data_IF_015741584391
#
_entry.id   IF_015741584391
#
_cell.length_a   1.000
_cell.length_b   1.000
_cell.length_c   1.000
_cell.angle_alpha   90.00
_cell.angle_beta   90.00
_cell.angle_gamma   90.00
#
_symmetry.space_group_name_H-M   'P 1'
#
loop_
_entity.id
_entity.type
_entity.pdbx_description
1 polymer ?
#
# COMPACT_ATOMS: atom_id res chain seq x y z
N UNK A 1 32.91 29.72 -25.61
CA UNK A 1 31.84 29.66 -25.03
C UNK A 1 31.28 28.16 -25.29
N UNK A 2 31.53 27.12 -24.12
CA UNK A 2 30.90 25.60 -24.37
C UNK A 2 29.67 25.80 -24.05
N UNK A 3 28.60 25.33 -25.27
CA UNK A 3 26.89 25.45 -25.18
C UNK A 3 27.31 23.70 -25.01
N UNK A 4 26.67 23.76 -23.62
CA UNK A 4 26.32 22.05 -22.85
C UNK A 4 25.00 21.94 -23.60
N UNK A 5 25.37 20.55 -24.39
CA UNK A 5 23.83 20.00 -24.62
C UNK A 5 22.64 20.06 -23.89
N UNK A 6 21.33 20.56 -24.60
CA UNK A 6 20.50 20.70 -23.65
C UNK A 6 19.94 19.94 -23.58
N UNK A 7 19.79 19.35 -21.55
CA UNK A 7 19.30 18.15 -21.14
C UNK A 7 17.85 17.90 -22.29
N UNK A 8 18.20 16.62 -22.09
CA UNK A 8 16.50 15.92 -22.73
C UNK A 8 15.90 15.64 -21.76
N UNK A 9 15.22 16.84 -21.66
CA UNK A 9 13.94 16.07 -20.33
C UNK A 9 12.95 15.15 -21.48
N UNK A 10 12.34 13.98 -20.73
CA UNK A 10 11.28 13.30 -21.47
C UNK A 10 10.58 13.68 -21.63
N UNK A 11 9.96 13.19 -22.40
CA UNK A 11 8.19 13.98 -22.58
C UNK A 11 7.13 13.50 -21.79
N UNK A 12 6.94 14.07 -20.96
CA UNK A 12 6.07 13.53 -19.53
C UNK A 12 4.85 13.47 -20.36
N UNK A 13 3.68 12.49 -19.73
CA UNK A 13 2.36 12.55 -20.60
C UNK A 13 1.74 13.01 -19.59
N UNK A 14 0.29 13.75 -19.23
CA UNK A 14 0.16 14.12 -18.67
C UNK A 14 -1.11 13.02 -18.04
N UNK A 15 -0.33 12.63 -16.76
CA UNK A 15 -1.25 11.18 -16.24
C UNK A 15 -2.50 11.50 -15.20
N UNK A 16 -2.46 12.73 -14.65
CA UNK A 16 -3.37 13.34 -13.90
C UNK A 16 -5.04 12.68 -14.45
N UNK A 17 -5.25 12.84 -15.79
CA UNK A 17 -6.59 12.32 -16.66
C UNK A 17 -6.84 11.01 -17.18
N UNK A 18 -5.53 10.47 -16.82
CA UNK A 18 -5.58 9.10 -17.89
C UNK A 18 -5.06 8.47 -16.99
N UNK A 19 -6.28 7.67 -17.02
CA UNK A 19 -6.68 6.67 -15.62
C UNK A 19 -7.87 5.02 -16.21
N UNK A 20 -7.89 4.42 -15.88
CA UNK A 20 -8.94 3.43 -15.80
C UNK A 20 -9.40 3.34 -14.51
N UNK A 21 -10.66 3.45 -14.48
CA UNK A 21 -11.30 3.15 -13.76
C UNK A 21 -11.68 1.95 -13.02
N UNK A 22 -11.59 0.74 -12.19
CA UNK A 22 -12.01 -0.34 -11.72
C UNK A 22 -13.52 0.10 -11.12
N UNK A 23 -14.67 -0.77 -11.48
CA UNK A 23 -15.90 -0.40 -10.38
C UNK A 23 -16.14 -2.00 -10.01
N UNK A 24 -17.02 -2.16 -8.68
CA UNK A 24 -17.51 -2.64 -7.98
C UNK A 24 -19.06 -3.38 -8.18
N UNK A 25 -19.31 -4.55 -8.71
CA UNK A 25 -20.75 -4.92 -9.46
C UNK A 25 -21.93 -4.82 -8.30
N UNK A 26 -21.40 -5.01 -7.15
CA UNK A 26 -22.59 -5.19 -6.00
C UNK A 26 -23.17 -3.76 -5.55
N UNK A 27 -22.75 -2.33 -6.16
CA UNK A 27 -23.10 -0.98 -5.57
C UNK A 27 -23.39 -0.46 -6.80
N UNK A 28 -24.18 0.55 -6.45
CA UNK A 28 -25.10 1.21 -7.28
C UNK A 28 -24.00 2.88 -7.69
N UNK A 29 -24.04 3.04 -9.34
CA UNK A 29 -23.44 4.80 -9.79
C UNK A 29 -24.44 5.38 -8.79
N UNK A 30 -23.03 6.93 -8.43
CA UNK A 30 -21.69 6.91 -8.30
C UNK A 30 -20.84 6.09 -7.64
N UNK A 31 -21.26 5.71 -6.32
CA UNK A 31 -20.63 4.95 -5.23
C UNK A 31 -19.84 3.57 -5.68
N UNK A 32 -19.91 3.16 -6.75
CA UNK A 32 -19.14 1.82 -7.32
C UNK A 32 -17.64 1.81 -7.36
N UNK A 33 -17.39 2.92 -7.73
CA UNK A 33 -15.85 3.33 -8.15
C UNK A 33 -15.32 2.60 -7.06
N UNK A 34 -14.43 1.60 -7.44
CA UNK A 34 -13.21 0.78 -6.44
C UNK A 34 -12.30 1.35 -6.30
N UNK A 35 -11.64 1.47 -7.47
CA UNK A 35 -10.03 2.73 -7.45
C UNK A 35 -9.50 2.94 -8.90
N UNK A 36 -8.66 3.55 -9.39
CA UNK A 36 -8.19 3.51 -10.75
C UNK A 36 -7.12 4.20 -10.81
N UNK A 37 -5.93 3.37 -11.95
CA UNK A 37 -5.07 3.42 -12.12
C UNK A 37 -4.55 4.07 -13.17
N UNK A 38 -3.53 4.62 -13.27
CA UNK A 38 -2.82 5.22 -14.38
C UNK A 38 -2.41 4.83 -15.72
N UNK A 39 -2.47 5.08 -16.71
CA UNK A 39 -2.43 4.38 -17.92
C UNK A 39 -0.67 4.56 -18.67
N UNK A 40 0.23 3.93 -17.43
CA UNK A 40 1.38 3.62 -17.42
C UNK A 40 2.09 2.72 -18.49
N UNK A 41 1.38 1.33 -18.77
CA UNK A 41 2.10 0.55 -19.61
C UNK A 41 1.45 0.91 -21.44
N UNK A 42 2.58 0.41 -22.12
CA UNK A 42 2.32 0.67 -23.71
C UNK A 42 1.97 -0.60 -24.17
N UNK A 43 0.82 -0.53 -25.07
CA UNK A 43 0.13 -1.62 -25.75
C UNK A 43 1.24 -2.28 -26.58
N UNK A 44 1.81 -3.56 -26.40
CA UNK A 44 2.16 -4.25 -27.53
C UNK A 44 2.03 -4.19 -29.17
N UNK A 45 1.02 -3.85 -29.30
CA UNK A 45 -0.08 -4.03 -30.73
C UNK A 45 0.14 -2.52 -30.78
N UNK A 46 0.15 -1.52 -30.20
CA UNK A 46 -0.37 -0.35 -30.80
C UNK A 46 0.22 1.20 -30.15
N UNK A 47 1.23 1.06 -30.32
CA UNK A 47 2.67 1.60 -29.84
C UNK A 47 1.84 3.26 -29.04
N UNK A 48 1.17 4.01 -30.07
CA UNK A 48 0.80 5.45 -28.97
C UNK A 48 -0.49 5.05 -28.00
N UNK A 49 -0.84 3.78 -27.91
CA UNK A 49 -1.55 3.68 -27.27
C UNK A 49 -1.51 3.21 -25.72
N UNK A 50 -1.70 3.74 -24.90
CA UNK A 50 -1.50 3.43 -22.90
C UNK A 50 -2.56 2.61 -22.34
N UNK A 51 -2.17 1.54 -21.63
CA UNK A 51 -2.82 1.11 -20.72
C UNK A 51 -2.33 0.94 -19.13
N UNK A 52 -3.36 -0.19 -18.82
CA UNK A 52 -2.87 -1.05 -17.51
C UNK A 52 -1.91 -2.38 -17.83
N UNK A 53 -1.12 -2.99 -17.49
CA UNK A 53 -1.04 -4.37 -17.21
C UNK A 53 -1.66 -4.93 -16.82
N UNK A 54 -2.48 -5.77 -17.68
CA UNK A 54 -4.02 -6.92 -17.21
C UNK A 54 -3.32 -7.55 -16.32
N UNK A 55 -2.22 -8.19 -16.09
CA UNK A 55 -2.05 -9.36 -15.29
C UNK A 55 -2.19 -7.95 -13.60
N UNK A 56 -1.29 -7.43 -13.90
CA UNK A 56 -1.56 -6.64 -12.44
C UNK A 56 -2.52 -5.76 -12.09
N UNK A 57 -3.37 -5.24 -12.75
CA UNK A 57 -4.47 -4.77 -12.60
C UNK A 57 -5.39 -5.80 -11.81
N UNK A 58 -5.63 -6.83 -12.76
CA UNK A 58 -6.13 -8.33 -12.03
C UNK A 58 -6.02 -8.44 -10.56
N UNK A 59 -4.41 -8.47 -10.62
CA UNK A 59 -3.85 -8.82 -9.10
C UNK A 59 -4.03 -7.69 -7.88
N UNK A 60 -4.55 -6.63 -8.51
CA UNK A 60 -4.91 -5.07 -7.59
C UNK A 60 -6.05 -5.35 -7.04
N UNK A 61 -7.15 -5.97 -8.05
CA UNK A 61 -8.73 -5.97 -7.79
C UNK A 61 -8.57 -7.02 -6.68
N UNK A 62 -8.11 -8.47 -6.79
CA UNK A 62 -7.79 -9.84 -6.19
C UNK A 62 -7.13 -9.22 -5.50
N UNK A 63 -6.75 -8.84 -4.57
CA UNK A 63 -6.18 -7.93 -3.61
C UNK A 63 -6.88 -7.70 -2.53
N UNK A 64 -7.69 -6.61 -3.09
CA UNK A 64 -8.63 -5.18 -2.19
C UNK A 64 -9.69 -6.33 -2.25
N UNK A 65 -10.12 -7.75 -3.13
CA UNK A 65 -11.11 -8.58 -2.68
C UNK A 65 -11.17 -9.37 -1.49
N UNK A 66 -9.97 -9.19 -0.67
CA UNK A 66 -9.23 -10.25 0.02
C UNK A 66 -8.87 -11.95 -0.44
N UNK A 67 -7.88 -11.43 -1.54
CA UNK A 67 -6.88 -12.22 -2.39
C UNK A 67 -7.90 -13.69 -2.77
N UNK A 68 -8.82 -13.04 -3.66
CA UNK A 68 -9.58 -13.89 -4.71
C UNK A 68 -9.03 -14.50 -5.63
N UNK A 69 -8.06 -14.68 -5.67
CA UNK A 69 -6.89 -15.65 -6.64
C UNK A 69 -7.65 -16.05 -7.77
N UNK A 70 -8.56 -17.01 -7.36
CA UNK A 70 -8.71 -18.13 -8.37
C UNK A 70 -10.52 -17.81 -8.75
N UNK A 71 -11.04 -17.00 -8.52
CA UNK A 71 -12.71 -17.03 -8.28
C UNK A 71 -12.90 -15.25 -9.38
N UNK A 72 -11.75 -14.51 -9.25
CA UNK A 72 -11.94 -13.05 -8.99
C UNK A 72 -11.54 -12.73 -11.00
N UNK A 73 -12.10 -11.77 -11.86
CA UNK A 73 -11.86 -11.68 -12.93
C UNK A 73 -12.09 -10.49 -13.84
N UNK A 74 -11.65 -9.77 -14.27
CA UNK A 74 -12.32 -8.32 -14.80
C UNK A 74 -13.01 -8.66 -16.23
N UNK A 75 -14.03 -7.76 -16.22
CA UNK A 75 -15.25 -7.59 -17.72
C UNK A 75 -15.08 -6.54 -18.12
N UNK A 76 -15.28 -6.06 -19.41
CA UNK A 76 -15.20 -4.74 -19.98
C UNK A 76 -17.12 -4.00 -20.16
N UNK A 77 -17.81 -5.40 -19.09
CA UNK A 77 -19.09 -4.69 -19.40
C UNK A 77 -19.42 -4.79 -17.90
N UNK A 78 -20.85 -4.17 -17.53
CA UNK A 78 -21.16 -3.79 -15.78
C UNK A 78 -21.81 -5.02 -15.76
N UNK A 79 -21.66 -6.37 -16.95
CA UNK A 79 -22.60 -7.69 -16.46
C UNK A 79 -21.87 -8.83 -16.12
N UNK A 80 -20.58 -8.78 -16.93
CA UNK A 80 -19.22 -9.27 -16.61
C UNK A 80 -19.13 -10.77 -17.43
N UNK A 81 -20.02 -10.12 -18.94
CA UNK A 81 -20.47 -11.26 -20.27
C UNK A 81 -18.71 -11.13 -20.37
N UNK A 82 -18.36 -9.94 -20.74
CA UNK A 82 -17.08 -9.92 -21.72
C UNK A 82 -16.02 -9.83 -20.87
N UNK A 83 -15.33 -10.67 -20.92
CA UNK A 83 -14.01 -11.26 -19.97
C UNK A 83 -12.98 -10.54 -20.70
N UNK A 84 -11.98 -9.78 -19.92
CA UNK A 84 -10.82 -9.38 -20.22
C UNK A 84 -10.26 -9.97 -20.69
N UNK A 85 -9.36 -10.01 -20.94
CA UNK A 85 -7.46 -10.49 -21.15
C UNK A 85 -6.48 -9.96 -20.61
N UNK A 86 -6.59 -11.02 -19.63
CA UNK A 86 -5.41 -10.75 -18.11
C UNK A 86 -4.24 -11.55 -18.74
N UNK A 87 -3.91 -12.60 -19.50
CA UNK A 87 -3.08 -12.97 -19.89
C UNK A 87 -1.49 -12.21 -20.27
N UNK A 88 -0.49 -13.19 -19.84
CA UNK A 88 1.13 -12.39 -19.87
C UNK A 88 0.99 -11.31 -21.45
N UNK A 89 1.83 -10.52 -20.87
CA UNK A 89 1.64 -9.53 -21.90
C UNK A 89 0.39 -8.45 -22.42
N UNK A 90 -0.92 -8.98 -22.23
CA UNK A 90 -1.90 -8.45 -21.99
C UNK A 90 -2.18 -6.83 -21.39
N UNK A 91 -2.29 -5.48 -21.83
CA UNK A 91 -2.65 -4.21 -21.77
C UNK A 91 -4.47 -3.64 -21.87
N UNK A 92 -4.90 -3.42 -20.49
CA UNK A 92 -5.98 -2.86 -20.62
C UNK A 92 -5.86 -1.72 -20.88
N UNK A 93 -6.77 -1.51 -22.32
CA UNK A 93 -6.81 0.15 -22.53
C UNK A 93 -8.14 0.69 -22.59
N UNK A 94 -9.14 -0.11 -22.19
CA UNK A 94 -10.33 0.65 -22.25
C UNK A 94 -10.19 1.71 -21.18
N UNK A 95 -11.62 2.43 -20.54
CA UNK A 95 -11.66 3.69 -19.45
C UNK A 95 -12.38 2.96 -18.53
N UNK A 96 -12.38 1.59 -18.44
CA UNK A 96 -13.14 1.51 -17.38
C UNK A 96 -13.63 -0.34 -17.38
N UNK A 97 -13.17 -0.34 -16.40
CA UNK A 97 -13.36 -2.00 -16.37
C UNK A 97 -14.02 -2.71 -14.97
N UNK A 98 -14.74 -3.52 -14.81
CA UNK A 98 -15.33 -4.09 -13.83
C UNK A 98 -14.60 -5.84 -13.47
N UNK A 99 -14.75 -5.48 -11.69
CA UNK A 99 -14.39 -7.00 -11.40
C UNK A 99 -15.10 -7.62 -10.57
N UNK A 100 -15.29 -8.81 -11.09
CA UNK A 100 -16.42 -9.65 -10.78
C UNK A 100 -15.76 -11.22 -9.66
N UNK A 101 -16.59 -11.36 -8.75
CA UNK A 101 -16.42 -12.87 -8.05
C UNK A 101 -16.94 -13.78 -8.17
N UNK A 102 -16.86 -14.90 -9.02
CA UNK A 102 -18.39 -16.00 -9.00
C UNK A 102 -18.44 -16.11 -7.85
N UNK A 103 -19.87 -16.38 -7.96
CA UNK A 103 -20.61 -16.66 -6.84
C UNK A 103 -20.94 -15.14 -5.64
N UNK A 104 -20.48 -13.95 -5.67
CA UNK A 104 -20.20 -12.84 -4.61
C UNK A 104 -20.42 -11.92 -5.65
N UNK A 105 -21.99 -11.01 -5.96
CA UNK A 105 -21.86 -10.19 -6.47
C UNK A 105 -21.70 -8.90 -5.59
N UNK A 106 -22.01 -9.20 -4.42
CA UNK A 106 -21.43 -7.44 -3.61
C UNK A 106 -20.40 -8.27 -2.74
N UNK A 107 -19.08 -8.42 -3.52
CA UNK A 107 -17.72 -9.32 -2.49
C UNK A 107 -17.53 -8.44 -1.46
N UNK A 108 -17.04 -8.51 -0.80
CA UNK A 108 -16.16 -7.90 0.59
C UNK A 108 -15.19 -7.22 0.83
N UNK A 109 -14.59 -6.09 0.61
CA UNK A 109 -13.64 -4.93 0.21
C UNK A 109 -12.37 -4.77 1.25
N UNK A 110 -11.31 -5.02 1.34
CA UNK A 110 -10.19 -5.02 2.19
C UNK A 110 -10.55 -3.18 3.18
N UNK A 111 -10.63 -2.97 3.75
CA UNK A 111 -10.79 -1.43 4.08
C UNK A 111 -9.49 -1.07 4.53
N UNK A 112 -8.56 -1.74 5.02
CA UNK A 112 -7.42 -0.80 5.14
C UNK A 112 -6.62 -2.11 4.93
N UNK A 113 -4.80 -1.54 5.05
CA UNK A 113 -3.84 -2.97 4.67
C UNK A 113 -3.49 -3.79 6.30
N UNK A 114 -3.90 -3.01 7.62
CA UNK A 114 -3.92 -3.42 8.59
C UNK A 114 -5.18 -4.67 8.88
N UNK A 115 -6.32 -4.72 7.91
CA UNK A 115 -7.52 -5.87 7.77
C UNK A 115 -7.00 -6.93 7.20
N UNK A 116 -6.22 -6.26 6.45
CA UNK A 116 -5.70 -7.42 5.34
C UNK A 116 -5.20 -8.65 6.10
N UNK A 117 -5.74 -9.70 5.05
CA UNK A 117 -4.85 -11.15 5.90
C UNK A 117 -3.61 -11.73 4.78
N UNK A 118 -2.35 -11.95 4.90
CA UNK A 118 -1.71 -12.17 4.02
C UNK A 118 -1.76 -13.41 3.52
N UNK A 119 -1.81 -13.96 2.23
CA UNK A 119 -2.19 -14.88 1.83
C UNK A 119 -1.10 -15.74 1.53
N UNK A 120 -0.43 -16.31 2.60
CA UNK A 120 0.54 -17.49 2.83
C UNK A 120 0.35 -18.71 2.18
N UNK A 121 1.39 -18.97 1.20
CA UNK A 121 1.67 -19.96 0.72
C UNK A 121 0.72 -20.42 -0.84
N UNK A 122 -0.05 -19.31 -0.88
CA UNK A 122 -1.10 -18.80 -2.29
C UNK A 122 -0.68 -17.62 -3.03
N UNK A 123 0.15 -17.11 -3.08
CA UNK A 123 0.61 -15.95 -4.00
C UNK A 123 0.17 -16.77 -5.05
N UNK A 124 -0.08 -15.76 -6.24
CA UNK A 124 -0.55 -16.04 -7.58
C UNK A 124 1.55 -17.00 -8.74
N UNK A 125 1.11 -17.69 -9.22
CA UNK A 125 2.13 -18.59 -9.92
C UNK A 125 3.21 -17.34 -10.26
N UNK A 126 2.82 -16.72 -11.25
CA UNK A 126 3.60 -15.45 -12.09
C UNK A 126 4.46 -14.62 -10.80
N UNK A 127 3.75 -14.61 -9.36
CA UNK A 127 4.90 -14.09 -8.53
C UNK A 127 5.57 -15.00 -8.17
N UNK A 128 6.58 -14.67 -8.18
CA UNK A 128 8.12 -15.70 -8.19
C UNK A 128 8.46 -15.92 -6.70
N UNK A 129 8.23 -17.13 -6.67
CA UNK A 129 8.61 -17.75 -5.39
C UNK A 129 10.42 -18.48 -5.69
N UNK A 130 10.78 -17.73 -4.92
CA UNK A 130 12.72 -17.71 -5.04
C UNK A 130 13.01 -18.47 -6.23
N UNK A 131 13.54 -17.53 -7.24
CA UNK A 131 14.67 -18.13 -8.09
C UNK A 131 15.95 -17.85 -8.45
N UNK A 132 17.03 -18.50 -8.53
CA UNK A 132 18.17 -18.08 -9.15
C UNK A 132 18.86 -16.88 -8.48
N UNK A 133 19.98 -17.57 -7.47
CA UNK A 133 20.99 -16.61 -6.97
C UNK A 133 21.77 -16.04 -7.81
N UNK A 134 21.63 -14.32 -7.41
CA UNK A 134 22.26 -13.03 -7.97
C UNK A 134 23.00 -12.68 -7.13
N UNK A 135 24.30 -13.44 -6.49
CA UNK A 135 25.45 -12.25 -6.43
C UNK A 135 26.02 -11.18 -6.69
N UNK A 136 25.04 -10.01 -6.46
CA UNK A 136 25.31 -8.86 -6.60
C UNK A 136 24.71 -7.83 -5.11
N UNK A 137 25.63 -8.06 -4.11
CA UNK A 137 25.29 -6.92 -3.56
C UNK A 137 25.84 -5.33 -3.54
N UNK A 138 25.81 -4.66 -4.68
CA UNK A 138 26.02 -3.70 -5.42
C UNK A 138 25.42 -2.19 -4.34
N UNK A 139 26.44 -1.68 -3.38
CA UNK A 139 25.69 -0.69 -2.67
C UNK A 139 25.35 0.62 -4.02
N UNK A 140 24.38 0.40 -4.34
CA UNK A 140 23.80 1.05 -5.44
C UNK A 140 22.70 0.89 -5.21
N UNK A 141 21.56 2.12 -5.70
CA UNK A 141 20.21 2.40 -5.74
C UNK A 141 19.75 1.14 -7.14
N UNK A 142 18.88 0.29 -7.15
CA UNK A 142 18.84 -0.54 -7.57
C UNK A 142 17.82 -0.34 -9.05
N UNK A 143 16.98 0.96 -8.45
CA UNK A 143 16.10 2.11 -9.94
C UNK A 143 16.68 2.82 -10.46
N UNK A 144 17.68 3.60 -9.96
CA UNK A 144 19.08 4.48 -10.24
C UNK A 144 20.22 4.05 -10.99
N UNK A 145 20.63 3.20 -10.34
CA UNK A 145 22.21 2.34 -10.65
C UNK A 145 23.18 3.78 -9.46
N UNK A 146 22.23 4.54 -8.50
CA UNK A 146 23.53 5.72 -8.41
C UNK A 146 23.80 4.99 -7.24
N UNK A 147 25.17 5.54 -6.84
CA UNK A 147 26.02 5.12 -5.53
C UNK A 147 25.96 6.45 -4.36
N UNK A 148 25.13 7.38 -4.62
CA UNK A 148 25.09 8.33 -3.94
C UNK A 148 23.39 9.11 -2.85
N UNK A 149 23.89 9.35 -2.22
CA UNK A 149 22.32 9.42 -1.52
C UNK A 149 21.67 8.47 -1.23
N UNK A 150 22.08 7.44 -0.67
CA UNK A 150 21.51 6.29 -0.46
C UNK A 150 20.67 5.62 1.01
N UNK A 151 20.05 5.23 1.40
CA UNK A 151 19.15 5.48 2.24
C UNK A 151 18.25 3.91 2.20
N UNK A 152 18.32 3.46 3.50
CA UNK A 152 17.51 2.23 3.77
C UNK A 152 16.32 2.48 3.93
N UNK A 153 15.39 1.75 2.97
CA UNK A 153 13.81 1.96 2.85
C UNK A 153 12.92 0.72 3.06
N UNK A 154 12.56 0.49 4.00
CA UNK A 154 11.52 -0.63 4.62
C UNK A 154 10.25 -0.80 3.81
N UNK A 155 10.28 -2.04 2.64
CA UNK A 155 9.37 -2.66 2.08
C UNK A 155 8.08 -2.57 2.54
N UNK A 156 7.80 -3.73 3.61
CA UNK A 156 6.98 -3.48 4.92
C UNK A 156 7.18 -1.96 5.70
N UNK A 157 6.36 -1.33 5.70
CA UNK A 157 6.82 -0.12 6.26
C UNK A 157 6.54 -0.17 7.88
N UNK A 158 7.19 0.07 8.76
CA UNK A 158 7.44 0.43 10.21
C UNK A 158 6.43 0.59 11.23
N UNK A 159 5.58 1.59 10.64
CA UNK A 159 4.53 1.39 10.94
C UNK A 159 3.06 0.57 11.01
N UNK A 160 3.58 -0.49 10.46
CA UNK A 160 2.79 -1.88 10.23
C UNK A 160 3.64 -3.13 10.75
N UNK A 161 4.14 -2.47 11.83
CA UNK A 161 4.80 -3.80 12.77
C UNK A 161 3.85 -4.68 13.45
N UNK A 162 2.85 -4.19 13.94
CA UNK A 162 1.65 -5.03 14.10
C UNK A 162 0.72 -6.13 13.08
N UNK A 163 0.66 -5.70 11.95
CA UNK A 163 0.27 -6.59 11.32
C UNK A 163 1.29 -6.92 10.69
N UNK A 164 2.91 -6.98 10.74
CA UNK A 164 3.58 -7.78 10.35
C UNK A 164 3.64 -9.05 11.56
N UNK A 165 3.13 -9.00 12.91
CA UNK A 165 3.45 -9.67 13.56
C UNK A 165 1.98 -10.59 13.63
N UNK A 166 1.35 -10.26 13.31
CA UNK A 166 -0.12 -11.08 13.45
C UNK A 166 -0.29 -11.70 11.93
N UNK A 167 0.12 -11.17 10.70
CA UNK A 167 0.27 -12.51 9.88
C UNK A 167 1.73 -12.71 10.06
N UNK A 168 2.59 -12.94 10.85
CA UNK A 168 3.45 -13.94 11.28
C UNK A 168 4.69 -13.81 10.27
N UNK A 169 5.12 -12.45 9.63
CA UNK A 169 5.48 -12.31 8.34
C UNK A 169 6.99 -12.74 8.47
N UNK A 170 7.21 -12.72 10.04
CA UNK A 170 8.27 -13.07 10.35
C UNK A 170 9.40 -14.38 9.57
N UNK A 171 8.36 -15.27 9.18
CA UNK A 171 8.73 -16.68 8.64
C UNK A 171 9.69 -16.28 7.39
N UNK A 172 9.66 -14.78 6.59
CA UNK A 172 9.93 -14.64 5.48
C UNK A 172 11.56 -14.51 5.50
N UNK A 173 11.68 -13.70 6.81
CA UNK A 173 13.34 -12.55 7.00
C UNK A 173 14.10 -13.95 6.98
N UNK A 174 15.24 -13.51 7.19
CA UNK A 174 16.43 -13.94 7.31
C UNK A 174 17.20 -13.46 8.33
N UNK A 175 17.19 -13.42 9.68
CA UNK A 175 18.26 -12.90 10.98
C UNK A 175 17.61 -12.54 11.74
N UNK A 176 16.62 -11.80 11.51
CA UNK A 176 16.41 -10.83 12.60
C UNK A 176 14.62 -11.27 13.56
N UNK A 177 13.78 -11.52 12.34
CA UNK A 177 12.54 -11.89 12.59
C UNK A 177 11.85 -11.15 13.07
N UNK A 178 11.87 -9.81 13.08
CA UNK A 178 11.11 -8.51 12.91
C UNK A 178 11.27 -7.39 11.65
N UNK A 179 10.49 -6.25 11.99
CA UNK A 179 10.09 -5.68 10.67
C UNK A 179 11.70 -5.14 10.48
N UNK A 180 12.51 -4.66 11.50
CA UNK A 180 13.88 -4.59 10.88
C UNK A 180 15.04 -5.57 10.31
N UNK A 181 14.03 -6.62 9.79
CA UNK A 181 15.21 -7.40 9.32
C UNK A 181 15.52 -7.14 7.84
N UNK A 182 16.96 -7.89 7.08
CA UNK A 182 17.35 -7.12 5.95
C UNK A 182 16.50 -7.39 5.10
N UNK A 183 15.81 -8.44 5.15
CA UNK A 183 14.92 -8.92 4.25
C UNK A 183 13.71 -7.88 3.55
N UNK A 184 13.23 -7.54 4.81
CA UNK A 184 12.91 -6.04 4.69
C UNK A 184 13.02 -4.68 4.05
N UNK A 185 14.24 -4.76 3.41
CA UNK A 185 15.34 -3.46 3.50
C UNK A 185 15.59 -3.94 2.27
N UNK A 186 15.57 -2.57 1.59
CA UNK A 186 16.24 -2.20 -0.26
C UNK A 186 16.85 -0.99 0.15
N UNK A 187 17.82 -0.86 -0.35
CA UNK A 187 19.14 0.58 -0.61
C UNK A 187 18.40 1.26 -1.89
N UNK A 188 17.68 2.58 -1.47
CA UNK A 188 17.19 3.21 -2.25
C UNK A 188 18.10 4.73 -2.56
N UNK A 189 18.23 5.53 -3.63
CA UNK A 189 18.56 6.91 -3.57
C UNK A 189 17.61 7.44 -2.96
N UNK A 190 17.75 8.77 -2.09
CA UNK A 190 16.44 9.11 -1.25
C UNK A 190 15.20 9.87 -1.94
N UNK A 191 15.24 10.09 -3.09
CA UNK A 191 14.33 10.64 -3.80
C UNK A 191 13.63 9.28 -4.55
N UNK A 192 13.95 8.24 -4.70
CA UNK A 192 13.24 6.81 -5.07
C UNK A 192 12.36 6.37 -3.47
N UNK A 193 13.21 6.34 -2.82
CA UNK A 193 12.63 6.28 -1.07
C UNK A 193 11.65 6.60 -0.74
N UNK A 194 11.58 7.87 -1.06
CA UNK A 194 10.80 8.87 -0.56
C UNK A 194 9.09 8.42 -1.38
N UNK A 195 9.29 8.24 -3.34
CA UNK A 195 8.37 7.85 -4.00
C UNK A 195 7.83 6.86 -3.08
N UNK A 196 8.89 5.49 -2.53
CA UNK A 196 8.15 4.27 -2.51
C UNK A 196 6.97 4.59 -1.41
N UNK A 197 7.58 5.25 -0.22
CA UNK A 197 6.70 4.99 1.20
C UNK A 197 5.56 6.45 0.74
N UNK A 198 5.53 7.05 0.02
CA UNK A 198 3.91 7.33 -0.63
C UNK A 198 3.10 6.68 -1.69
N UNK A 199 3.55 5.44 -1.52
CA UNK A 199 2.72 4.52 -2.72
C UNK A 199 2.99 4.89 -3.84
N UNK A 200 3.84 6.00 -4.41
CA UNK A 200 3.72 6.01 -5.38
C UNK A 200 4.33 5.20 -6.87
N UNK A 201 4.65 3.98 -6.26
CA UNK A 201 5.36 3.01 -7.03
C UNK A 201 5.30 1.55 -6.06
N UNK A 202 5.27 0.56 -7.03
CA UNK A 202 5.43 -0.76 -6.59
C UNK A 202 6.09 -1.28 -7.05
N UNK A 203 7.26 -2.57 -6.70
CA UNK A 203 7.70 -3.59 -6.80
C UNK A 203 6.58 -4.79 -8.02
N UNK A 204 6.82 -4.64 -9.02
CA UNK A 204 6.30 -6.36 -9.40
C UNK A 204 6.75 -7.27 -10.32
N UNK A 205 6.43 -8.19 -10.22
CA UNK A 205 6.75 -9.05 -11.50
C UNK A 205 6.27 -9.40 -13.14
N UNK A 206 7.22 -8.91 -13.99
CA UNK A 206 6.41 -8.53 -15.62
C UNK A 206 7.62 -9.63 -16.45
N UNK A 207 6.77 -10.74 -17.41
CA UNK A 207 8.04 -11.64 -17.86
C UNK A 207 9.19 -10.08 -19.23
N UNK A 208 10.03 -10.81 -18.73
CA UNK A 208 11.16 -10.29 -19.89
C UNK A 208 10.64 -10.89 -21.38
N UNK A 209 11.65 -10.68 -22.09
CA UNK A 209 11.52 -11.22 -23.90
C UNK A 209 11.71 -12.32 -23.59
N UNK A 210 12.22 -13.01 -23.03
CA UNK A 210 12.58 -14.61 -22.58
C UNK A 210 11.16 -15.53 -21.93
N UNK A 211 10.22 -14.53 -21.01
CA UNK A 211 8.80 -15.06 -20.66
C UNK A 211 9.06 -15.59 -19.04
N UNK A 212 10.42 -14.92 -18.76
CA UNK A 212 11.02 -15.17 -17.15
C UNK A 212 10.75 -13.92 -16.47
N UNK A 213 9.51 -13.94 -15.60
CA UNK A 213 9.60 -12.82 -14.41
C UNK A 213 10.80 -12.08 -13.77
N UNK A 214 10.76 -10.66 -14.46
CA UNK A 214 11.93 -10.07 -13.13
C UNK A 214 10.39 -8.81 -12.80
N UNK A 215 11.26 -8.18 -11.62
CA UNK A 215 10.65 -7.61 -10.89
C UNK A 215 11.13 -5.85 -11.47
N UNK A 216 9.97 -5.13 -11.97
CA UNK A 216 10.34 -4.15 -12.37
C UNK A 216 9.79 -3.19 -11.20
N UNK A 217 10.04 -1.85 -11.80
CA UNK A 217 9.21 -0.73 -10.99
C UNK A 217 7.84 -0.10 -11.69
N UNK A 218 6.57 -0.38 -11.17
CA UNK A 218 5.23 -0.44 -11.74
C UNK A 218 4.50 1.05 -11.01
N UNK A 219 4.17 2.34 -11.49
CA UNK A 219 3.79 3.60 -10.75
C UNK A 219 2.29 3.27 -10.94
N UNK A 220 1.70 4.01 -9.79
CA UNK A 220 0.18 3.41 -9.42
C UNK A 220 -0.21 4.84 -8.74
N UNK A 221 0.69 5.99 -9.27
CA UNK A 221 0.15 7.30 -8.70
C UNK A 221 0.19 8.26 -9.78
N UNK A 222 -1.01 8.58 -10.84
CA UNK A 222 -0.87 9.39 -11.90
C UNK A 222 -0.32 10.79 -11.61
N UNK A 223 -0.04 11.19 -10.28
CA UNK A 223 0.58 12.87 -10.03
C UNK A 223 2.28 12.87 -10.58
N UNK A 224 2.30 12.02 -10.22
CA UNK A 224 4.01 11.47 -10.63
C UNK A 224 4.31 11.24 -12.17
N UNK A 225 3.78 11.97 -12.69
CA UNK A 225 4.07 11.80 -14.58
C UNK A 225 5.77 11.76 -15.14
N UNK A 226 6.32 12.54 -14.60
CA UNK A 226 7.86 12.73 -14.82
C UNK A 226 8.69 11.40 -14.18
N UNK A 227 8.22 11.16 -13.06
CA UNK A 227 8.53 9.78 -12.60
C UNK A 227 8.32 8.81 -13.03
N UNK A 228 7.41 8.15 -13.67
CA UNK A 228 6.46 7.14 -14.95
C UNK A 228 7.52 7.26 -15.72
N UNK A 229 7.80 8.67 -16.58
CA UNK A 229 8.39 8.32 -17.91
C UNK A 229 9.98 8.52 -17.76
N UNK A 230 10.75 8.55 -16.58
CA UNK A 230 11.72 8.16 -16.29
C UNK A 230 11.58 6.33 -15.85
N UNK A 231 11.27 5.99 -15.38
CA UNK A 231 11.43 4.52 -14.05
C UNK A 231 10.60 3.52 -14.93
N UNK A 232 8.38 3.87 -14.92
CA UNK A 232 8.14 2.93 -15.18
C UNK A 232 8.56 1.49 -16.41
N UNK A 233 8.39 0.23 -15.89
CA UNK A 233 8.76 -0.69 -16.40
C UNK A 233 10.06 -1.07 -16.79
N UNK A 234 10.61 -0.13 -15.78
CA UNK A 234 12.54 -0.20 -15.31
C UNK A 234 12.83 -1.37 -14.43
N UNK A 235 13.02 -3.01 -15.51
CA UNK A 235 14.14 -3.73 -14.73
C UNK A 235 14.75 -2.63 -13.37
N UNK A 236 14.79 -3.82 -12.55
CA UNK A 236 15.16 -3.60 -10.98
C UNK A 236 15.81 -5.49 -10.54
N UNK A 237 17.18 -5.25 -10.28
CA UNK A 237 17.70 -6.17 -9.65
C UNK A 237 17.74 -6.07 -7.87
N UNK A 238 17.17 -6.56 -7.70
CA UNK A 238 17.01 -6.56 -5.98
C UNK A 238 17.77 -7.38 -5.10
N UNK A 239 18.55 -7.62 -3.90
CA UNK A 239 19.35 -8.41 -3.16
C UNK A 239 18.70 -9.59 -3.28
N UNK A 240 19.14 -10.92 -2.78
CA UNK A 240 18.63 -12.22 -3.03
C UNK A 240 18.18 -12.23 -1.27
N UNK A 241 18.66 -11.41 -0.79
CA UNK A 241 17.96 -11.08 1.03
C UNK A 241 16.77 -10.85 0.91
N UNK A 242 16.49 -9.94 0.22
CA UNK A 242 15.01 -9.25 0.06
C UNK A 242 14.01 -10.49 -0.19
N UNK A 243 12.76 -10.24 0.72
CA UNK A 243 11.97 -11.53 0.35
C UNK A 243 10.57 -11.11 -0.35
N UNK A 244 10.57 -11.81 -1.47
CA UNK A 244 9.20 -11.49 -2.48
C UNK A 244 8.09 -11.48 -1.78
N UNK A 245 7.44 -12.12 -0.77
CA UNK A 245 6.55 -11.79 0.01
C UNK A 245 6.07 -10.27 0.58
N UNK A 246 7.55 -9.67 1.19
CA UNK A 246 7.65 -8.66 1.35
C UNK A 246 7.41 -7.80 0.53
N UNK A 247 8.05 -7.93 -0.79
CA UNK A 247 7.21 -7.12 -2.23
C UNK A 247 5.75 -7.01 -2.59
N UNK A 248 5.76 -8.64 -2.21
CA UNK A 248 3.97 -8.49 -2.09
C UNK A 248 3.13 -8.07 -1.47
N UNK A 249 3.57 -8.05 0.27
CA UNK A 249 3.33 -7.15 0.98
C UNK A 249 2.93 -5.83 0.86
N UNK A 250 4.11 -5.26 0.14
CA UNK A 250 4.15 -3.63 -0.46
C UNK A 250 3.59 -3.28 -1.79
N UNK A 251 3.44 -4.20 -2.81
CA UNK A 251 2.28 -4.26 -3.65
C UNK A 251 0.72 -4.20 -2.90
N UNK A 252 0.51 -4.76 -2.04
CA UNK A 252 -0.72 -4.72 -1.27
C UNK A 252 -0.68 -3.77 -0.50
N UNK A 253 -0.20 -3.43 0.03
CA UNK A 253 -0.24 -1.77 0.81
C UNK A 253 -0.27 -0.77 -0.03
N UNK A 254 0.09 -0.85 -1.04
CA UNK A 254 -0.29 0.30 -2.22
C UNK A 254 -1.22 0.35 -2.91
N UNK A 255 -1.77 -0.85 -3.15
CA UNK A 255 -3.31 -0.54 -4.31
C UNK A 255 -4.60 -0.80 -3.21
N UNK A 256 -4.14 -1.55 -1.94
CA UNK A 256 -5.73 -1.21 -0.75
C UNK A 256 -5.75 0.12 -0.10
N UNK A 257 -4.42 1.21 -0.34
CA UNK A 257 -4.91 2.35 -0.37
C UNK A 257 -5.78 2.96 -1.29
N UNK A 258 -5.47 2.79 -2.48
CA UNK A 258 -6.45 3.35 -3.21
C UNK A 258 -7.94 3.09 -3.39
N UNK A 259 -8.61 1.99 -2.51
CA UNK A 259 -9.86 1.89 -2.16
C UNK A 259 -10.47 2.82 -1.20
N UNK A 260 -9.99 3.94 -0.48
CA UNK A 260 -9.88 4.56 0.64
C UNK A 260 -11.72 5.33 0.06
N UNK A 261 -11.47 5.94 -1.11
CA UNK A 261 -12.76 6.78 -1.10
C UNK A 261 -13.68 5.47 -1.62
N UNK A 262 -13.56 4.77 -2.35
CA UNK A 262 -14.75 3.27 -2.10
C UNK A 262 -15.06 2.96 -0.73
N UNK A 263 -14.72 2.92 0.49
CA UNK A 263 -14.79 2.52 1.78
C UNK A 263 -15.07 3.75 2.24
N UNK A 264 -14.65 5.01 2.22
CA UNK A 264 -15.63 6.03 3.28
C UNK A 264 -16.90 6.84 2.41
N UNK A 265 -16.82 6.39 1.04
CA UNK A 265 -18.55 6.89 0.67
C UNK A 265 -19.72 7.17 1.00
N UNK A 266 -19.67 7.17 2.02
CA UNK A 266 -21.19 7.50 2.64
C UNK A 266 -21.88 6.59 2.63
N UNK A 267 -21.87 5.32 2.21
CA UNK A 267 -22.73 3.92 1.81
C UNK A 267 -22.47 3.37 2.95
N UNK A 268 -23.04 1.79 2.96
CA UNK A 268 -22.94 0.48 3.64
C UNK A 268 -21.70 -0.20 2.82
N UNK A 269 -20.76 -0.91 3.40
CA UNK A 269 -20.19 -1.54 2.49
C UNK A 269 -19.95 -3.11 3.30
N UNK A 270 -19.91 -4.04 2.47
CA UNK A 270 -19.16 -5.38 3.07
C UNK A 270 -17.68 -5.11 2.95
N UNK A 271 -17.15 -5.68 4.46
CA UNK A 271 -15.76 -5.16 4.34
C UNK A 271 -15.08 -6.71 4.53
N UNK A 272 -13.88 -7.03 4.46
CA UNK A 272 -13.12 -7.93 5.15
C UNK A 272 -12.21 -7.51 6.00
N UNK A 273 -12.04 -8.29 7.48
CA UNK A 273 -11.64 -7.89 8.61
C UNK A 273 -10.40 -8.78 9.39
N UNK A 274 -9.27 -8.61 8.97
CA UNK A 274 -8.15 -9.39 9.70
C UNK A 274 -7.83 -8.55 10.81
N UNK A 275 -8.02 -9.75 12.11
CA UNK A 275 -7.81 -9.55 13.34
C UNK A 275 -7.46 -10.39 14.33
N UNK A 276 -6.87 -10.26 15.39
CA UNK A 276 -6.48 -11.16 16.35
C UNK A 276 -7.65 -11.74 17.23
N UNK A 277 -8.16 -12.93 17.32
CA UNK A 277 -9.02 -13.31 17.94
C UNK A 277 -8.69 -13.21 19.44
N UNK A 278 -9.92 -12.38 19.71
CA UNK A 278 -10.03 -11.77 21.21
C UNK A 278 -10.25 -13.25 22.21
N UNK A 279 -9.13 -13.23 23.24
CA UNK A 279 -9.58 -14.31 24.02
C UNK A 279 -10.42 -13.48 24.75
N UNK A 280 -11.60 -13.94 24.32
CA UNK A 280 -12.87 -13.73 25.77
C UNK A 280 -13.95 -12.86 24.50
N UNK A 281 -15.09 -14.12 24.60
CA UNK A 281 -16.26 -13.40 24.40
C UNK A 281 -16.95 -15.47 23.38
N UNK A 282 -17.50 -15.81 24.73
CA UNK A 282 -17.95 -17.37 24.53
C UNK A 282 -18.28 -17.68 23.15
N UNK A 283 -17.64 -18.78 23.10
CA UNK A 283 -18.16 -20.24 22.40
C UNK A 283 -17.04 -20.57 21.67
N UNK A 284 -16.71 -21.67 22.27
CA UNK A 284 -15.67 -22.94 21.57
C UNK A 284 -14.03 -22.61 21.53
N UNK A 285 -13.32 -23.06 22.84
CA UNK A 285 -11.55 -23.35 22.37
C UNK A 285 -11.34 -23.92 21.10
N UNK A 286 -11.03 -22.72 20.05
CA UNK A 286 -10.61 -22.89 18.99
C UNK A 286 -9.38 -22.63 18.66
N UNK A 287 -8.22 -23.40 19.08
CA UNK A 287 -6.57 -23.10 18.26
C UNK A 287 -7.12 -22.24 16.97
N UNK A 288 -7.91 -21.92 16.15
CA UNK A 288 -8.02 -21.21 14.87
C UNK A 288 -6.91 -20.55 14.38
N UNK A 289 -6.34 -20.27 13.66
CA UNK A 289 -5.80 -19.85 13.08
C UNK A 289 -6.52 -18.01 12.91
N UNK A 290 -5.89 -17.34 13.03
CA UNK A 290 -6.95 -15.98 12.39
C UNK A 290 -7.46 -15.64 11.45
N UNK A 291 -8.83 -15.37 10.95
CA UNK A 291 -9.09 -15.53 9.49
C UNK A 291 -9.89 -14.21 9.44
N UNK A 292 -9.75 -13.34 8.45
CA UNK A 292 -10.87 -11.97 8.18
C UNK A 292 -12.22 -12.59 8.33
N UNK A 293 -12.87 -12.16 8.96
CA UNK A 293 -14.30 -11.57 8.97
C UNK A 293 -14.98 -10.79 8.00
N UNK A 294 -15.79 -11.18 7.70
CA UNK A 294 -17.04 -10.52 6.62
C UNK A 294 -17.86 -9.48 7.86
N UNK A 295 -17.90 -8.47 7.74
CA UNK A 295 -18.96 -7.49 8.45
C UNK A 295 -19.36 -6.33 7.82
N UNK A 296 -20.60 -6.25 7.61
CA UNK A 296 -21.33 -5.00 7.02
C UNK A 296 -21.50 -3.99 7.93
N UNK A 297 -20.53 -2.71 7.68
CA UNK A 297 -20.53 -1.74 8.32
C UNK A 297 -21.14 -0.35 7.60
N UNK A 298 -21.93 0.36 7.96
CA UNK A 298 -22.79 1.65 8.14
C UNK A 298 -21.63 2.49 7.46
N UNK A 299 -21.74 3.43 6.73
CA UNK A 299 -21.31 4.78 5.98
C UNK A 299 -20.67 5.63 7.11
N UNK A 300 -21.31 6.00 7.88
CA UNK A 300 -20.65 6.98 9.21
C UNK A 300 -19.62 6.32 9.90
N UNK A 301 -19.70 5.10 10.17
CA UNK A 301 -19.36 3.93 11.11
C UNK A 301 -17.59 3.77 10.12
N UNK A 302 -17.86 3.41 8.50
CA UNK A 302 -16.64 3.64 8.09
C UNK A 302 -16.25 4.48 7.83
N UNK A 303 -16.61 5.66 7.94
CA UNK A 303 -16.11 7.15 8.24
C UNK A 303 -15.49 7.45 9.30
N UNK A 304 -16.00 7.14 10.49
CA UNK A 304 -15.46 6.90 11.78
C UNK A 304 -13.99 6.39 11.82
N UNK A 305 -13.94 4.72 11.25
CA UNK A 305 -12.91 4.30 11.35
C UNK A 305 -11.61 4.51 10.15
N UNK A 306 -11.92 4.70 9.23
CA UNK A 306 -11.17 4.90 8.08
C UNK A 306 -10.98 6.02 7.24
N UNK A 307 -11.79 7.18 7.51
CA UNK A 307 -11.53 8.50 6.60
C UNK A 307 -10.39 9.60 7.67
N UNK A 308 -10.46 9.11 8.66
CA UNK A 308 -9.08 9.53 9.33
C UNK A 308 -7.34 9.33 8.50
N UNK A 309 -6.05 10.49 8.94
CA UNK A 309 -5.36 9.61 8.41
C UNK A 309 -4.28 9.74 7.26
N UNK A 310 -4.75 10.39 6.48
CA UNK A 310 -4.02 11.40 5.24
C UNK A 310 -2.78 9.82 4.55
N UNK A 311 -1.99 10.41 4.26
CA UNK A 311 -0.90 9.29 3.15
C UNK A 311 -0.96 7.91 4.57
N UNK A 312 -1.15 8.21 6.10
CA UNK A 312 -1.14 6.97 6.76
C UNK A 312 -2.26 5.66 6.63
N UNK A 313 -2.21 4.48 6.87
CA UNK A 313 -3.09 3.86 6.80
C UNK A 313 -3.94 4.48 8.21
N UNK A 314 -5.07 4.62 7.78
CA UNK A 314 -6.50 4.65 8.63
C UNK A 314 -6.44 3.94 10.13
N UNK A 315 -6.93 4.22 10.89
CA UNK A 315 -6.85 3.05 12.08
C UNK A 315 -8.41 3.44 13.28
N UNK A 316 -9.37 2.50 13.59
CA UNK A 316 -9.70 2.81 14.57
C UNK A 316 -9.80 2.94 15.99
N UNK A 317 -8.36 3.02 16.03
CA UNK A 317 -7.77 3.25 17.44
C UNK A 317 -7.47 5.00 17.86
N UNK A 318 -8.62 5.52 17.74
CA UNK A 318 -7.98 6.65 18.39
C UNK A 318 -8.90 6.82 19.84
N UNK A 319 -8.57 6.16 20.99
CA UNK A 319 -9.30 6.16 22.37
C UNK A 319 -9.23 7.85 22.72
N UNK A 320 -10.46 7.85 23.10
CA UNK A 320 -11.32 9.43 23.65
C UNK A 320 -10.17 9.83 25.05
N UNK A 321 -9.29 10.99 24.73
CA UNK A 321 -8.86 10.82 26.31
C UNK A 321 -9.26 11.33 27.10
N UNK A 322 -9.96 10.24 28.42
CA UNK A 322 -10.62 10.55 29.31
C UNK A 322 -10.02 11.68 30.17
N UNK A 323 -10.56 12.60 30.33
CA UNK A 323 -10.42 13.74 31.01
C UNK A 323 -10.72 13.30 32.72
N UNK A 324 -9.75 13.56 33.41
CA UNK A 324 -9.89 13.29 34.93
C UNK A 324 -11.24 14.33 35.49
N UNK A 325 -12.01 13.75 35.98
CA UNK A 325 -12.56 14.13 37.20
C UNK A 325 -12.45 13.22 37.87
N UNK A 326 -12.12 14.31 39.21
CA UNK A 326 -12.02 13.60 39.71
C UNK A 326 -12.60 15.21 40.95
N UNK A 327 -13.74 15.47 41.22
CA UNK A 327 -14.31 15.85 42.40
C UNK A 327 -13.82 15.33 43.68
N UNK A 328 -13.10 15.73 44.67
CA UNK A 328 -12.65 15.41 46.22
C UNK A 328 -13.07 17.14 46.94
N UNK A 329 -14.59 16.82 46.92
CA UNK A 329 -14.66 18.16 48.11
C UNK A 329 -14.34 17.62 49.47
N UNK A 330 -13.14 18.69 50.26
CA UNK A 330 -13.43 19.03 51.39
C UNK A 330 -12.68 20.49 52.11
N UNK A 331 -13.53 20.57 53.07
CA UNK A 331 -13.62 21.70 53.54
C UNK A 331 -12.39 22.34 54.69
N UNK A 332 -12.30 23.31 54.74
CA UNK A 332 -11.85 24.71 55.09
C UNK A 332 -10.72 24.54 56.15
N UNK A 333 -9.68 24.72 56.24
CA UNK A 333 -9.50 25.92 57.34
C UNK A 333 -8.32 26.78 56.89
N UNK A 334 -8.29 28.54 57.04
CA UNK A 334 -6.89 29.08 57.18
C UNK A 334 -5.78 28.61 57.99
N UNK A 335 -4.77 29.41 57.13
CA UNK A 335 -3.58 29.82 58.02
C UNK A 335 -2.93 30.49 57.43
N UNK A 336 -2.51 32.06 57.16
CA UNK A 336 -1.57 32.86 57.08
C UNK A 336 -0.29 32.74 56.86
N UNK A 337 0.19 33.49 55.88
CA UNK A 337 1.92 34.16 56.04
C UNK A 337 2.46 34.84 54.74
N UNK A 338 2.20 36.13 54.53
CA UNK A 338 3.17 37.08 53.45
C UNK A 338 4.34 36.63 53.63
N UNK A 339 4.97 36.36 52.73
CA UNK A 339 6.62 36.99 52.53
C UNK A 339 7.41 37.76 50.75
N UNK A 340 7.09 39.03 51.15
CA UNK A 340 7.75 39.71 50.16
C UNK A 340 8.63 39.26 49.28
N UNK A 341 8.49 39.95 48.25
CA UNK A 341 9.84 39.87 47.14
C UNK A 341 10.74 41.02 47.15
N UNK A 342 12.33 40.34 47.04
CA UNK A 342 12.91 41.54 46.17
C UNK A 342 13.94 41.01 45.61
N UNK A 343 13.83 41.73 44.54
CA UNK A 343 14.73 42.01 43.29
C UNK A 343 16.59 41.73 43.47
N UNK A 344 17.08 41.17 42.99
CA UNK A 344 18.22 42.21 42.55
C UNK A 344 19.40 41.43 41.25
N UNK A 345 19.64 41.83 40.30
CA UNK A 345 20.47 42.28 39.32
C UNK A 345 21.52 41.13 38.81
N UNK A 346 20.71 41.13 37.33
CA UNK A 346 22.11 40.83 35.75
C UNK A 346 23.61 41.44 36.18
N UNK A 347 24.44 40.64 36.18
CA UNK A 347 25.71 41.59 35.69
C UNK A 347 26.25 40.05 34.92
N UNK A 348 26.58 39.98 33.53
CA UNK A 348 27.14 38.99 32.50
C UNK A 348 28.67 39.08 32.91
N UNK A 349 29.63 38.25 32.98
CA UNK A 349 31.41 38.27 32.29
C UNK A 349 31.60 37.89 31.42
N UNK A 350 32.31 38.45 31.07
CA UNK A 350 32.73 37.93 29.32
C UNK A 350 34.66 37.68 29.80
N UNK A 351 35.15 36.78 28.93
CA UNK A 351 36.24 36.54 28.30
C UNK A 351 36.82 35.63 29.33
N UNK A 352 38.33 34.83 29.22
CA UNK A 352 39.07 34.73 28.13
C UNK A 352 39.03 33.63 27.65
#
# INVERSE_FOLDING_TARGET
>A
MVRLPAISVPRSRTLRSDNILFYHPGYPTPVNILFSLPRVDQSPSEPDLFGVDAQIALLACQIVASNVFATGYLASDEKGIRRADTGPDSVLTQSEYWFFVEGDDEYPVVPSFRDWQFPHDRLPSFWPLRAAESLSTSNRCPVTNASYALTEAHIIPKEESEWFLINGMHRYGNGRYDIDDPSNIVTLRSDVHICLDRRVFAFVPKPDKHQVQEFVLHVLDPRYADFAASYQNRTVHLSDVVSQEYLFARFAWAVIHLVKPFIVGGVDRRIAKFSRAKTGSDEGSGKGLPKAKIELLEGPSLMALYGGGGSRSASPRKRKASSPKDEWDFDESVEESAGEASDHDCIANTEI
#
